data_IF_086943852247
#
_entry.id   IF_086943852247
#
_cell.length_a   1.000
_cell.length_b   1.000
_cell.length_c   1.000
_cell.angle_alpha   90.00
_cell.angle_beta   90.00
_cell.angle_gamma   90.00
#
_symmetry.space_group_name_H-M   'P 1'
#
loop_
_entity.id
_entity.type
_entity.pdbx_description
1 polymer ?
#
# COMPACT_ATOMS: atom_id res chain seq x y z
N UNK A 1 8.17 -21.67 9.84
CA UNK A 1 7.11 -22.18 9.07
C UNK A 1 6.64 -22.64 8.16
N UNK A 2 6.94 -22.08 7.05
CA UNK A 2 6.20 -22.42 5.99
C UNK A 2 6.80 -23.46 5.19
N UNK A 3 7.99 -24.07 5.21
CA UNK A 3 8.59 -25.32 4.60
C UNK A 3 7.66 -26.19 5.16
N UNK A 4 7.47 -26.39 6.60
CA UNK A 4 6.94 -26.91 7.20
C UNK A 4 4.88 -27.48 6.75
N UNK A 5 4.67 -26.09 6.53
CA UNK A 5 3.29 -26.34 5.97
C UNK A 5 3.48 -26.66 4.66
N UNK A 6 4.31 -26.53 3.82
CA UNK A 6 4.19 -27.01 2.31
C UNK A 6 4.73 -27.94 1.80
N UNK A 7 5.09 -29.04 3.12
CA UNK A 7 5.70 -30.19 3.22
C UNK A 7 4.35 -30.87 3.54
N UNK A 8 3.72 -30.74 4.24
CA UNK A 8 2.52 -31.11 5.06
C UNK A 8 1.43 -32.18 3.89
N UNK A 9 1.14 -32.92 4.12
CA UNK A 9 0.16 -33.65 3.20
C UNK A 9 -1.59 -33.09 4.11
N UNK A 10 -1.80 -32.79 4.79
CA UNK A 10 -3.15 -32.30 5.56
C UNK A 10 -2.82 -31.41 6.61
N UNK A 11 -3.44 -29.97 6.45
CA UNK A 11 -3.37 -29.10 7.81
C UNK A 11 -5.14 -29.10 8.00
N UNK A 12 -4.99 -28.89 9.35
CA UNK A 12 -6.24 -29.32 10.05
C UNK A 12 -6.07 -27.78 11.02
N UNK A 13 -7.09 -26.78 10.38
CA UNK A 13 -7.39 -25.58 10.66
C UNK A 13 -8.82 -25.69 12.05
N UNK A 14 -8.45 -25.36 13.37
CA UNK A 14 -9.21 -25.75 14.39
C UNK A 14 -9.54 -24.53 14.74
N UNK A 15 -10.87 -23.98 15.00
CA UNK A 15 -11.38 -22.70 14.49
C UNK A 15 -11.98 -22.57 16.09
N UNK A 16 -11.56 -23.78 16.68
CA UNK A 16 -12.93 -23.86 18.17
C UNK A 16 -14.13 -24.42 18.42
N UNK A 17 -14.12 -24.27 19.58
CA UNK A 17 -16.08 -24.88 19.40
C UNK A 17 -16.90 -24.19 18.34
N UNK A 18 -18.04 -25.13 18.23
CA UNK A 18 -19.40 -24.45 17.83
C UNK A 18 -19.97 -23.10 18.59
N UNK A 19 -20.12 -22.35 17.97
CA UNK A 19 -20.57 -21.01 18.51
C UNK A 19 -21.22 -20.06 17.09
N UNK A 20 -21.83 -19.12 17.91
CA UNK A 20 -22.63 -18.16 16.69
C UNK A 20 -23.00 -18.81 15.04
N UNK A 21 -23.99 -19.71 15.33
CA UNK A 21 -24.41 -20.76 14.56
C UNK A 21 -23.53 -20.97 13.40
N UNK A 22 -21.95 -21.29 14.03
CA UNK A 22 -21.34 -22.49 13.02
C UNK A 22 -21.64 -23.88 12.74
N UNK A 23 -21.93 -24.28 13.58
CA UNK A 23 -22.56 -25.53 13.44
C UNK A 23 -24.31 -26.04 12.78
N UNK A 24 -25.09 -24.80 12.54
CA UNK A 24 -26.03 -24.49 11.03
C UNK A 24 -24.77 -24.50 9.78
N UNK A 25 -23.91 -23.34 9.86
CA UNK A 25 -22.87 -23.26 8.52
C UNK A 25 -22.48 -24.78 8.65
N UNK A 26 -22.18 -24.83 9.40
CA UNK A 26 -21.02 -26.73 8.70
C UNK A 26 -22.15 -27.61 8.74
N UNK A 27 -23.23 -27.90 8.98
CA UNK A 27 -24.46 -28.67 8.49
C UNK A 27 -24.79 -28.51 7.01
N UNK A 28 -24.60 -27.08 7.01
CA UNK A 28 -25.72 -26.77 5.42
C UNK A 28 -24.63 -26.78 3.87
N UNK A 29 -23.07 -26.43 4.76
CA UNK A 29 -22.07 -26.68 3.68
C UNK A 29 -21.99 -28.42 3.25
N UNK A 30 -21.94 -28.84 4.55
CA UNK A 30 -21.89 -30.73 4.35
C UNK A 30 -23.01 -31.37 3.32
N UNK A 31 -24.40 -30.79 3.64
CA UNK A 31 -25.74 -30.83 2.93
C UNK A 31 -25.02 -30.73 1.51
N UNK A 32 -24.70 -29.52 0.93
CA UNK A 32 -24.37 -28.72 -0.04
C UNK A 32 -22.55 -28.84 -0.67
N UNK A 33 -22.10 -30.39 -0.12
CA UNK A 33 -20.83 -30.33 -0.16
C UNK A 33 -20.22 -30.29 -1.69
N UNK A 34 -21.03 -31.03 -2.30
CA UNK A 34 -20.56 -31.30 -3.86
C UNK A 34 -20.69 -29.80 -5.09
N UNK A 35 -21.90 -29.05 -4.48
CA UNK A 35 -21.85 -27.59 -4.68
C UNK A 35 -20.85 -26.96 -4.88
N UNK A 36 -20.44 -26.89 -3.16
CA UNK A 36 -19.42 -25.95 -2.96
C UNK A 36 -18.15 -26.59 -2.77
N UNK A 37 -17.56 -27.45 -3.08
CA UNK A 37 -16.38 -27.97 -3.89
C UNK A 37 -16.14 -27.82 -5.04
N UNK A 38 -17.45 -28.04 -6.17
CA UNK A 38 -17.31 -27.78 -7.60
C UNK A 38 -17.54 -26.42 -7.90
N UNK A 39 -17.72 -24.96 -6.97
CA UNK A 39 -18.02 -23.97 -7.44
C UNK A 39 -16.29 -23.12 -7.08
N UNK A 40 -15.75 -23.99 -5.93
CA UNK A 40 -14.64 -23.89 -4.96
C UNK A 40 -13.48 -24.37 -5.86
N UNK A 41 -13.65 -25.15 -7.09
CA UNK A 41 -12.60 -25.06 -7.89
C UNK A 41 -12.64 -24.76 -9.24
N UNK A 42 -14.01 -24.21 -9.60
CA UNK A 42 -13.73 -23.23 -10.92
C UNK A 42 -14.25 -21.76 -10.18
N UNK A 43 -13.14 -21.29 -10.29
CA UNK A 43 -13.21 -19.89 -9.88
C UNK A 43 -12.94 -18.73 -10.89
N UNK A 44 -12.35 -19.38 -11.83
CA UNK A 44 -11.80 -18.74 -12.99
C UNK A 44 -12.98 -18.36 -14.21
N UNK A 45 -14.36 -18.07 -13.17
CA UNK A 45 -15.56 -18.14 -14.58
C UNK A 45 -16.73 -17.02 -13.99
N UNK A 46 -16.63 -15.94 -14.38
CA UNK A 46 -17.18 -15.13 -14.88
C UNK A 46 -18.07 -15.15 -16.56
N UNK A 47 -18.29 -16.37 -16.60
CA UNK A 47 -19.19 -16.99 -17.93
C UNK A 47 -20.28 -16.83 -18.16
N UNK A 48 -21.28 -16.95 -19.22
CA UNK A 48 -22.81 -17.19 -19.47
C UNK A 48 -23.30 -18.61 -18.51
N UNK A 49 -22.75 -19.61 -18.58
CA UNK A 49 -23.14 -20.53 -18.09
C UNK A 49 -23.20 -21.03 -16.49
N UNK A 50 -21.83 -20.06 -16.20
CA UNK A 50 -22.12 -19.58 -14.96
C UNK A 50 -23.05 -19.00 -13.79
N UNK A 51 -23.72 -18.19 -14.42
CA UNK A 51 -24.97 -17.53 -13.50
C UNK A 51 -25.83 -18.47 -13.85
N UNK A 52 -25.95 -19.46 -14.59
CA UNK A 52 -27.14 -20.52 -14.30
C UNK A 52 -27.15 -21.30 -13.42
N UNK A 53 -26.09 -21.45 -13.13
CA UNK A 53 -25.76 -22.50 -12.29
C UNK A 53 -25.34 -21.71 -10.71
N UNK A 54 -24.88 -20.65 -10.39
CA UNK A 54 -25.10 -19.93 -9.29
C UNK A 54 -27.09 -19.35 -9.36
N UNK A 55 -27.43 -19.41 -10.19
CA UNK A 55 -28.91 -18.92 -9.94
C UNK A 55 -29.86 -20.41 -9.31
N UNK A 56 -29.24 -21.80 -10.07
CA UNK A 56 -29.64 -22.65 -9.83
C UNK A 56 -29.73 -23.34 -8.26
N UNK A 57 -28.38 -22.68 -7.28
CA UNK A 57 -27.65 -22.71 -6.79
C UNK A 57 -28.38 -21.58 -5.39
N UNK A 58 -28.80 -20.41 -5.81
CA UNK A 58 -29.66 -19.47 -4.98
C UNK A 58 -31.25 -19.89 -4.97
N UNK A 59 -31.66 -20.83 -5.87
CA UNK A 59 -33.08 -21.58 -5.61
C UNK A 59 -32.53 -22.73 -4.94
N UNK A 60 -31.72 -23.60 -4.90
CA UNK A 60 -31.63 -25.05 -3.88
C UNK A 60 -31.37 -24.69 -2.77
N UNK A 61 -30.58 -23.35 -2.03
CA UNK A 61 -30.52 -23.33 -0.73
C UNK A 61 -31.52 -22.29 -0.45
N UNK A 62 -32.37 -21.88 -1.24
CA UNK A 62 -33.45 -21.30 -0.65
C UNK A 62 -33.42 -19.37 0.05
N UNK A 63 -34.02 -18.60 0.01
CA UNK A 63 -33.43 -17.54 -0.33
C UNK A 63 -33.33 -17.37 0.90
N UNK A 64 -34.18 -17.79 2.12
CA UNK A 64 -34.21 -17.44 3.18
C UNK A 64 -33.50 -18.44 4.57
N UNK A 65 -32.52 -19.08 3.71
CA UNK A 65 -30.95 -19.91 4.49
C UNK A 65 -29.98 -19.16 4.26
N UNK A 66 -29.82 -18.08 3.63
CA UNK A 66 -28.59 -17.71 2.60
C UNK A 66 -28.41 -16.25 3.74
N UNK A 67 -29.17 -15.87 4.39
CA UNK A 67 -28.95 -14.93 5.48
C UNK A 67 -28.17 -14.96 6.91
N UNK A 68 -29.30 -16.50 7.23
CA UNK A 68 -28.10 -17.00 8.30
C UNK A 68 -26.88 -17.35 8.19
N UNK A 69 -26.65 -18.19 6.71
CA UNK A 69 -25.88 -18.84 6.64
C UNK A 69 -24.32 -17.57 6.36
N UNK A 70 -24.68 -16.39 5.66
CA UNK A 70 -23.90 -15.48 6.10
C UNK A 70 -23.53 -14.53 7.23
N UNK A 71 -24.47 -14.71 8.11
CA UNK A 71 -24.02 -14.46 9.48
C UNK A 71 -23.56 -15.28 10.15
N UNK A 72 -23.46 -16.59 10.26
CA UNK A 72 -22.46 -17.79 10.75
C UNK A 72 -21.26 -17.28 10.29
N UNK A 73 -21.46 -17.61 9.07
CA UNK A 73 -20.01 -17.51 8.33
C UNK A 73 -18.90 -16.27 8.36
N UNK A 74 -19.62 -15.16 8.49
CA UNK A 74 -19.09 -13.69 8.64
C UNK A 74 -18.52 -13.69 10.56
N UNK A 75 -19.42 -14.38 11.32
CA UNK A 75 -19.11 -14.65 13.02
C UNK A 75 -17.79 -15.76 13.19
N UNK A 76 -17.88 -16.50 11.73
CA UNK A 76 -16.60 -17.66 12.07
C UNK A 76 -15.41 -16.86 11.67
N UNK A 77 -15.54 -16.06 10.52
CA UNK A 77 -14.33 -15.21 10.18
C UNK A 77 -13.62 -14.37 11.21
N UNK A 78 -14.40 -13.76 11.93
CA UNK A 78 -14.28 -13.16 13.41
C UNK A 78 -13.81 -13.51 14.33
N UNK A 79 -13.49 -14.72 14.44
CA UNK A 79 -13.02 -15.68 15.28
C UNK A 79 -11.36 -15.55 15.49
N UNK A 80 -10.54 -15.39 16.39
CA UNK A 80 -9.44 -15.29 17.17
C UNK A 80 -8.44 -16.34 16.00
N UNK A 81 -8.62 -17.47 15.66
CA UNK A 81 -8.14 -17.83 14.48
C UNK A 81 -7.55 -17.28 13.12
N UNK A 82 -8.97 -16.68 12.47
CA UNK A 82 -8.61 -16.16 11.30
C UNK A 82 -8.01 -14.56 11.62
N UNK A 83 -7.85 -13.78 12.65
CA UNK A 83 -6.93 -13.08 13.06
C UNK A 83 -5.64 -13.79 12.67
N UNK A 84 -5.13 -14.50 12.77
CA UNK A 84 -3.25 -14.60 13.40
C UNK A 84 -2.59 -14.71 12.34
N UNK A 85 -1.44 -14.02 11.62
CA UNK A 85 -1.06 -13.74 10.42
C UNK A 85 -0.50 -15.23 10.07
N UNK A 86 -0.26 -16.09 11.00
CA UNK A 86 -0.02 -17.35 10.35
C UNK A 86 -1.10 -18.49 9.41
N UNK A 87 -1.78 -17.98 9.76
CA UNK A 87 -3.39 -18.68 9.01
C UNK A 87 -2.84 -18.45 7.84
N UNK A 88 -2.52 -17.26 7.06
CA UNK A 88 -1.70 -17.62 5.39
C UNK A 88 -0.98 -18.42 4.98
N UNK A 89 0.19 -19.17 5.94
CA UNK A 89 0.52 -20.69 5.87
C UNK A 89 -0.06 -21.67 6.15
N UNK A 90 -0.61 -21.41 7.18
CA UNK A 90 -1.61 -22.45 6.93
C UNK A 90 -2.82 -23.14 5.95
N UNK A 91 -3.29 -22.07 5.95
CA UNK A 91 -4.33 -22.00 4.43
C UNK A 91 -3.67 -22.19 3.02
N UNK A 92 -2.48 -21.62 2.67
CA UNK A 92 -2.25 -21.79 1.73
C UNK A 92 -0.97 -22.83 1.01
N UNK A 93 -0.46 -22.89 1.99
CA UNK A 93 0.86 -23.95 1.66
C UNK A 93 -0.10 -25.16 1.92
N UNK A 94 -1.10 -25.90 2.58
CA UNK A 94 -1.29 -26.75 3.22
C UNK A 94 -1.70 -27.96 1.18
N UNK A 95 -1.40 -28.85 1.38
CA UNK A 95 -1.83 -29.62 0.33
C UNK A 95 -3.30 -30.28 0.26
N UNK A 96 -3.63 -30.36 1.57
CA UNK A 96 -5.44 -30.25 2.01
C UNK A 96 -5.22 -29.57 3.04
N UNK A 97 -6.23 -29.04 2.99
CA UNK A 97 -6.85 -28.01 4.43
C UNK A 97 -8.31 -28.54 4.60
N UNK A 98 -8.41 -28.70 5.88
CA UNK A 98 -9.48 -29.18 6.64
C UNK A 98 -9.38 -27.51 7.46
N UNK A 99 -11.15 -27.37 7.66
CA UNK A 99 -11.49 -26.64 8.77
C UNK A 99 -12.21 -27.87 9.70
N UNK A 100 -11.64 -27.58 10.82
CA UNK A 100 -12.34 -28.10 12.50
C UNK A 100 -13.11 -27.17 13.22
N UNK A 101 -14.73 -27.77 13.22
CA UNK A 101 -15.26 -26.40 13.94
C UNK A 101 -16.32 -27.10 14.80
N UNK A 102 -15.55 -26.82 16.13
CA UNK A 102 -16.49 -28.23 17.33
C UNK A 102 -16.33 -29.70 16.92
N UNK A 103 -17.14 -30.60 16.30
CA UNK A 103 -17.23 -31.86 15.68
C UNK A 103 -16.94 -31.68 14.15
N UNK A 104 -17.70 -30.80 13.84
CA UNK A 104 -17.56 -31.03 12.39
C UNK A 104 -16.66 -30.78 11.94
N UNK A 105 -15.55 -31.24 10.93
CA UNK A 105 -14.69 -31.37 9.84
C UNK A 105 -14.79 -31.20 8.64
N UNK A 106 -14.71 -29.46 8.03
CA UNK A 106 -14.64 -29.80 6.79
C UNK A 106 -13.72 -28.98 5.58
N UNK A 107 -13.59 -29.44 4.41
CA UNK A 107 -12.57 -29.11 3.63
C UNK A 107 -12.72 -27.67 3.14
N UNK A 108 -12.00 -27.26 3.30
CA UNK A 108 -11.63 -25.66 2.86
C UNK A 108 -12.16 -24.86 1.84
N UNK A 109 -12.16 -25.55 0.79
CA UNK A 109 -12.86 -25.68 -0.82
C UNK A 109 -14.22 -25.55 -0.38
N UNK A 110 -15.28 -25.80 0.87
CA UNK A 110 -16.21 -25.70 0.47
C UNK A 110 -16.96 -24.16 1.42
N UNK A 111 -15.76 -24.08 2.49
CA UNK A 111 -16.29 -22.30 2.91
C UNK A 111 -15.64 -21.86 1.83
N UNK A 112 -14.70 -21.74 0.59
CA UNK A 112 -14.49 -20.98 -0.77
C UNK A 112 -15.49 -21.33 -1.24
N UNK A 113 -16.03 -22.18 -1.70
CA UNK A 113 -17.03 -22.17 -2.56
C UNK A 113 -18.50 -21.04 -2.11
N UNK A 114 -18.41 -21.24 -0.93
CA UNK A 114 -19.50 -20.69 -0.54
C UNK A 114 -19.48 -19.29 -0.26
N UNK A 115 -18.28 -19.04 -0.49
CA UNK A 115 -17.28 -17.25 -0.02
C UNK A 115 -17.84 -16.64 -2.05
N UNK A 116 -17.66 -17.64 -2.84
CA UNK A 116 -17.20 -17.40 -4.43
C UNK A 116 -18.39 -17.22 -4.40
N UNK A 117 -20.20 -17.95 -4.58
CA UNK A 117 -21.06 -17.95 -4.84
C UNK A 117 -21.89 -16.85 -4.07
N UNK A 118 -21.47 -16.21 -2.93
CA UNK A 118 -22.00 -14.90 -1.78
C UNK A 118 -21.14 -14.01 -3.18
N UNK A 119 -20.07 -13.95 -3.24
CA UNK A 119 -19.71 -12.74 -4.15
C UNK A 119 -20.45 -12.16 -5.31
N UNK A 120 -20.11 -13.65 -6.26
CA UNK A 120 -21.42 -13.46 -7.40
C UNK A 120 -21.92 -13.07 -7.26
N UNK A 121 -23.22 -13.52 -6.27
CA UNK A 121 -24.30 -12.84 -6.26
C UNK A 121 -24.50 -11.21 -5.74
N UNK A 122 -23.80 -10.92 -4.91
CA UNK A 122 -23.39 -9.64 -4.18
C UNK A 122 -22.91 -8.76 -6.12
N UNK A 123 -22.65 -9.01 -7.36
CA UNK A 123 -22.27 -8.61 -8.20
C UNK A 123 -23.47 -8.70 -8.45
N UNK A 124 -23.96 -9.66 -8.83
CA UNK A 124 -25.52 -9.98 -9.49
C UNK A 124 -26.37 -8.61 -9.03
N UNK A 125 -26.75 -9.13 -7.86
CA UNK A 125 -27.69 -7.51 -7.28
C UNK A 125 -27.33 -6.29 -6.92
N UNK A 126 -25.66 -5.92 -7.34
CA UNK A 126 -25.56 -4.99 -7.20
C UNK A 126 -25.30 -4.30 -8.72
N UNK A 127 -25.52 -5.11 -9.48
CA UNK A 127 -25.97 -5.04 -10.99
C UNK A 127 -27.70 -4.69 -11.18
N UNK A 128 -28.51 -5.54 -10.66
CA UNK A 128 -29.70 -5.34 -10.38
C UNK A 128 -30.29 -3.68 -9.54
N UNK A 129 -29.47 -3.92 -8.88
CA UNK A 129 -29.67 -2.33 -7.82
C UNK A 129 -29.03 -0.88 -8.75
N UNK A 130 -28.05 -1.46 -9.44
CA UNK A 130 -27.21 -0.08 -10.21
C UNK A 130 -27.88 0.20 -11.24
N UNK A 131 -29.03 -1.33 -11.60
CA UNK A 131 -29.95 -0.44 -12.95
C UNK A 131 -30.68 -0.12 -11.99
N UNK A 132 -31.06 0.09 -11.16
CA UNK A 132 -32.47 0.13 -10.12
C UNK A 132 -32.25 1.62 -9.30
N UNK A 133 -30.70 2.86 -9.64
CA UNK A 133 -30.47 3.53 -8.75
C UNK A 133 -31.32 3.99 -7.60
N UNK A 134 -30.91 3.22 -6.94
CA UNK A 134 -30.74 4.11 -5.03
C UNK A 134 -30.99 2.64 -4.17
N UNK A 135 -29.93 2.51 -3.64
CA UNK A 135 -30.12 1.89 -2.37
C UNK A 135 -28.41 0.64 -2.21
N UNK A 136 -28.43 0.76 -1.37
CA UNK A 136 -28.54 1.36 0.26
C UNK A 136 -26.94 0.75 1.12
N UNK A 137 -26.58 1.36 2.04
CA UNK A 137 -25.85 1.38 3.24
C UNK A 137 -26.28 0.06 3.78
N UNK A 138 -25.96 -0.82 2.61
CA UNK A 138 -26.17 -2.61 3.58
C UNK A 138 -24.85 -2.18 4.39
N UNK A 139 -24.97 -2.71 5.36
CA UNK A 139 -23.82 -2.69 6.10
C UNK A 139 -22.81 -4.72 6.29
N UNK A 140 -23.90 -5.38 5.84
CA UNK A 140 -23.68 -6.61 5.53
C UNK A 140 -22.68 -7.10 4.57
N UNK A 141 -22.23 -5.90 3.34
CA UNK A 141 -21.81 -6.59 1.88
C UNK A 141 -19.96 -6.03 2.60
N UNK A 142 -19.69 -5.00 3.54
CA UNK A 142 -18.77 -4.29 3.22
C UNK A 142 -17.63 -5.02 4.20
N UNK A 143 -18.00 -5.40 5.43
CA UNK A 143 -16.87 -4.93 6.68
C UNK A 143 -16.33 -6.84 6.71
N UNK A 144 -15.91 -7.66 5.89
CA UNK A 144 -15.27 -8.89 5.74
C UNK A 144 -14.74 -9.52 4.41
N UNK A 145 -14.94 -8.16 3.70
CA UNK A 145 -14.30 -8.62 1.99
C UNK A 145 -12.69 -9.46 2.24
N UNK A 146 -11.60 -8.45 3.15
CA UNK A 146 -10.72 -9.07 2.81
C UNK A 146 -10.30 -10.52 3.55
N UNK A 147 -10.89 -10.67 4.62
CA UNK A 147 -11.09 -12.33 5.21
C UNK A 147 -11.61 -13.22 4.16
N UNK A 148 -12.99 -12.87 3.47
CA UNK A 148 -13.55 -13.54 2.02
C UNK A 148 -12.35 -13.93 1.18
N UNK A 149 -11.53 -12.71 0.79
CA UNK A 149 -10.76 -13.06 -0.42
C UNK A 149 -9.29 -13.90 0.16
N UNK A 150 -9.04 -13.70 1.10
CA UNK A 150 -8.00 -14.35 2.09
C UNK A 150 -8.55 -15.66 2.01
N UNK A 151 -9.38 -16.53 1.89
CA UNK A 151 -10.00 -17.39 2.21
C UNK A 151 -9.91 -17.83 0.56
N UNK A 152 -10.87 -16.98 -0.28
CA UNK A 152 -10.34 -16.89 -1.52
C UNK A 152 -9.14 -17.70 -2.12
N UNK A 153 -8.73 -16.66 -2.22
CA UNK A 153 -6.93 -16.36 -2.57
C UNK A 153 -6.57 -17.76 -1.76
N UNK A 154 -6.10 -18.22 -0.74
CA UNK A 154 -5.38 -19.07 -0.12
C UNK A 154 -6.22 -20.68 -0.73
N UNK A 155 -7.30 -21.09 -1.36
CA UNK A 155 -7.90 -22.21 -1.79
C UNK A 155 -7.60 -22.98 -3.13
N UNK A 156 -6.96 -21.49 -3.79
CA UNK A 156 -6.53 -21.46 -5.54
C UNK A 156 -5.13 -21.55 -5.62
N UNK A 157 -4.71 -20.41 -5.20
CA UNK A 157 -2.72 -20.03 -5.11
C UNK A 157 -2.40 -20.79 -4.43
N UNK A 158 -1.64 -22.10 -5.14
CA UNK A 158 -0.31 -23.08 -4.96
C UNK A 158 0.77 -21.83 -5.42
N UNK A 159 0.35 -20.91 -6.68
CA UNK A 159 1.57 -20.49 -6.99
C UNK A 159 1.89 -18.43 -5.48
N UNK A 160 3.31 -18.89 -5.53
CA UNK A 160 3.20 -17.18 -4.46
C UNK A 160 2.74 -16.13 -4.95
N UNK A 161 2.55 -15.01 -4.40
CA UNK A 161 2.19 -13.96 -4.78
C UNK A 161 2.90 -12.34 -4.86
N UNK A 162 2.64 -11.71 -5.58
CA UNK A 162 3.90 -10.35 -5.29
C UNK A 162 3.51 -9.95 -4.00
N UNK A 163 4.89 -9.26 -3.34
CA UNK A 163 4.81 -9.09 -1.92
C UNK A 163 3.79 -7.77 -2.10
N UNK A 164 3.30 -7.35 -2.94
CA UNK A 164 2.04 -5.81 -2.65
C UNK A 164 0.96 -6.41 -2.32
N UNK A 165 0.64 -7.63 -3.05
CA UNK A 165 -1.24 -8.29 -2.58
C UNK A 165 -1.01 -9.13 -1.24
N UNK A 166 0.30 -9.76 -0.99
CA UNK A 166 0.00 -10.10 0.34
C UNK A 166 0.20 -9.37 1.59
N UNK A 167 1.15 -7.84 1.33
CA UNK A 167 1.19 -6.94 2.31
C UNK A 167 -0.29 -5.92 2.65
N UNK A 168 -0.96 -5.75 1.48
CA UNK A 168 -2.42 -5.34 1.40
C UNK A 168 -2.99 -6.54 1.57
N UNK A 169 -2.69 -7.66 1.54
CA UNK A 169 -4.29 -8.60 2.20
C UNK A 169 -3.88 -8.80 3.73
N UNK A 170 -2.57 -8.91 4.25
CA UNK A 170 -2.06 -8.53 5.79
C UNK A 170 -2.43 -7.30 6.21
N UNK A 171 -2.37 -6.12 5.51
CA UNK A 171 -3.56 -4.84 6.19
C UNK A 171 -4.89 -4.72 6.12
N UNK A 172 -4.90 -4.94 4.96
CA UNK A 172 -7.11 -5.38 4.86
C UNK A 172 -7.81 -5.96 6.08
N UNK A 173 -6.89 -7.53 5.94
CA UNK A 173 -7.54 -8.44 7.25
C UNK A 173 -7.72 -7.99 8.41
N UNK A 174 -6.73 -7.02 8.22
CA UNK A 174 -6.45 -6.14 9.96
C UNK A 174 -5.86 -7.72 10.92
N UNK A 175 -4.80 -8.25 10.12
CA UNK A 175 -4.37 -9.89 11.19
C UNK A 175 -3.59 -9.02 12.22
N UNK A 176 -3.25 -10.17 13.42
CA UNK A 176 -2.49 -9.88 14.37
C UNK A 176 -1.70 -10.58 14.55
N UNK A 177 -0.67 -10.17 15.40
CA UNK A 177 0.79 -11.20 15.36
C UNK A 177 0.95 -10.35 17.18
N UNK A 178 1.98 -10.93 17.74
CA UNK A 178 2.65 -10.30 19.16
C UNK A 178 3.79 -9.47 18.56
N UNK A 179 4.64 -9.97 17.31
CA UNK A 179 6.03 -9.74 17.18
C UNK A 179 5.31 -8.60 16.09
N UNK A 180 5.80 -6.91 15.97
CA UNK A 180 5.66 -6.41 14.31
C UNK A 180 5.83 -7.24 13.14
N UNK A 181 7.75 -8.27 13.44
CA UNK A 181 7.97 -8.28 11.75
C UNK A 181 7.21 -9.29 11.78
N UNK A 182 6.83 -9.95 12.42
CA UNK A 182 5.58 -11.50 11.97
C UNK A 182 4.95 -10.88 11.42
N UNK A 183 4.15 -9.75 11.04
CA UNK A 183 3.80 -9.34 9.83
C UNK A 183 4.32 -9.38 8.40
N UNK A 184 5.41 -9.48 8.38
CA UNK A 184 6.15 -9.81 7.10
C UNK A 184 6.77 -11.04 7.04
N UNK A 185 7.70 -11.58 8.19
CA UNK A 185 7.88 -12.73 8.24
C UNK A 185 7.03 -13.96 7.95
N UNK A 186 5.81 -13.56 8.56
CA UNK A 186 4.34 -14.39 8.26
C UNK A 186 4.33 -14.64 7.37
N UNK A 187 4.15 -14.28 6.26
CA UNK A 187 4.18 -14.11 4.60
C UNK A 187 5.07 -14.62 3.50
N UNK A 188 6.79 -14.12 3.96
CA UNK A 188 7.83 -14.09 3.26
C UNK A 188 7.26 -15.48 1.95
N UNK A 189 6.97 -16.73 3.01
CA UNK A 189 6.87 -18.30 2.44
C UNK A 189 6.09 -18.20 1.23
N UNK A 190 5.06 -17.34 0.93
CA UNK A 190 3.89 -16.97 0.01
C UNK A 190 4.53 -15.89 -1.12
N UNK A 191 5.50 -15.26 -0.73
CA UNK A 191 5.88 -14.33 -1.78
C UNK A 191 6.58 -14.52 -3.19
N UNK A 192 6.07 -14.30 -4.14
CA UNK A 192 6.71 -14.74 -5.37
C UNK A 192 8.03 -13.31 -5.63
N UNK A 193 9.14 -13.81 -5.28
CA UNK A 193 10.71 -13.18 -5.19
C UNK A 193 11.61 -13.20 -6.88
N UNK A 194 10.43 -13.22 -7.50
CA UNK A 194 11.34 -13.12 -8.94
C UNK A 194 12.62 -13.59 -9.62
N UNK A 195 12.96 -14.62 -8.84
CA UNK A 195 14.64 -15.13 -8.65
C UNK A 195 15.30 -14.24 -7.88
N UNK A 196 15.01 -13.48 -7.16
CA UNK A 196 15.76 -12.85 -5.73
C UNK A 196 15.46 -14.54 -4.64
N UNK A 197 16.69 -14.38 -3.66
CA UNK A 197 16.34 -14.85 -2.62
C UNK A 197 15.26 -14.48 -1.63
N UNK A 198 14.92 -14.90 -0.81
CA UNK A 198 14.06 -14.78 0.23
C UNK A 198 14.22 -14.29 1.05
N UNK A 199 13.42 -13.49 1.60
CA UNK A 199 13.56 -12.60 3.05
C UNK A 199 14.06 -13.75 3.87
N UNK A 200 15.43 -13.93 4.78
CA UNK A 200 15.54 -14.60 6.20
C UNK A 200 15.40 -13.93 7.02
N UNK A 201 14.09 -14.92 7.74
CA UNK A 201 13.93 -13.74 9.40
C UNK A 201 15.22 -13.56 10.31
N UNK A 202 15.23 -11.94 10.37
CA UNK A 202 15.41 -11.63 11.76
C UNK A 202 15.36 -11.01 12.12
N UNK A 203 14.84 -11.86 13.60
CA UNK A 203 14.38 -11.08 14.89
C UNK A 203 15.09 -9.77 15.77
N UNK A 204 16.58 -10.01 15.13
CA UNK A 204 17.63 -8.57 15.72
C UNK A 204 17.65 -7.16 14.70
N UNK A 205 16.98 -7.24 13.69
CA UNK A 205 17.06 -6.35 12.68
C UNK A 205 15.12 -5.73 13.43
N UNK A 206 15.75 -4.33 13.41
CA UNK A 206 14.64 -3.19 13.48
C UNK A 206 13.73 -2.84 12.77
N UNK A 207 12.30 -2.88 13.19
CA UNK A 207 11.07 -2.72 12.22
C UNK A 207 11.66 -1.50 10.71
N UNK A 208 11.99 -0.53 11.03
CA UNK A 208 12.34 0.30 10.05
C UNK A 208 13.18 -0.34 9.13
N UNK A 209 14.59 -0.87 9.69
CA UNK A 209 15.17 -1.65 8.60
C UNK A 209 14.66 -2.47 7.81
N UNK A 210 13.48 -3.23 8.59
CA UNK A 210 12.91 -4.37 7.60
C UNK A 210 12.13 -3.42 6.61
N UNK A 211 11.74 -2.13 6.65
CA UNK A 211 11.00 -1.92 5.63
C UNK A 211 11.95 -1.50 4.58
N UNK A 212 12.92 -0.55 4.89
CA UNK A 212 13.82 -0.30 3.92
C UNK A 212 14.14 -1.58 3.34
N UNK A 213 14.50 -3.01 3.65
CA UNK A 213 14.47 -4.21 2.84
C UNK A 213 13.76 -4.28 2.10
N UNK A 214 12.33 -4.48 2.41
CA UNK A 214 10.97 -4.48 1.70
C UNK A 214 11.08 -3.77 0.37
N UNK A 215 11.57 -2.55 0.43
CA UNK A 215 10.89 -1.15 -0.37
C UNK A 215 12.42 -1.47 -1.89
N UNK A 216 13.72 -2.00 -0.82
CA UNK A 216 14.81 -2.00 -1.60
C UNK A 216 14.36 -3.56 -2.56
N UNK A 217 13.72 -4.36 -2.59
CA UNK A 217 13.47 -5.53 -3.35
C UNK A 217 12.16 -5.60 -4.11
N UNK A 218 11.14 -4.64 -3.62
CA UNK A 218 9.84 -4.35 -4.85
C UNK A 218 10.71 -3.77 -5.88
N UNK A 219 11.46 -2.78 -5.97
CA UNK A 219 12.09 -2.50 -7.11
C UNK A 219 12.79 -2.93 -8.61
N UNK A 220 13.12 -4.19 -7.48
CA UNK A 220 13.67 -5.40 -8.67
C UNK A 220 12.44 -5.91 -9.28
N UNK A 221 11.25 -5.54 -9.46
CA UNK A 221 10.22 -6.33 -9.74
C UNK A 221 9.88 -5.26 -11.33
N UNK A 222 9.52 -6.28 -12.32
CA UNK A 222 9.07 -5.35 -14.15
C UNK A 222 7.82 -4.45 -13.88
N UNK A 223 6.82 -4.76 -12.78
CA UNK A 223 5.78 -4.10 -12.34
C UNK A 223 5.87 -2.64 -11.66
N UNK A 224 6.64 -1.61 -12.11
CA UNK A 224 7.09 -0.51 -10.94
C UNK A 224 6.75 0.91 -11.60
N UNK A 225 5.50 1.24 -11.66
CA UNK A 225 4.91 2.72 -11.54
C UNK A 225 5.12 3.47 -10.14
N UNK A 226 5.51 4.48 -10.32
CA UNK A 226 5.67 5.76 -9.10
C UNK A 226 4.30 5.31 -8.17
N UNK A 227 2.93 5.09 -8.55
CA UNK A 227 2.20 5.38 -7.86
C UNK A 227 2.23 4.16 -6.87
N UNK A 228 2.54 2.57 -7.43
CA UNK A 228 2.78 0.93 -6.89
C UNK A 228 3.45 1.33 -6.00
N UNK A 229 5.04 1.62 -6.12
CA UNK A 229 6.09 2.54 -5.40
C UNK A 229 5.38 3.00 -4.10
N UNK A 230 4.64 4.15 -4.60
CA UNK A 230 4.24 4.92 -3.34
C UNK A 230 2.98 3.80 -2.30
N UNK A 231 1.84 3.46 -2.89
CA UNK A 231 1.43 2.72 -2.39
C UNK A 231 1.36 1.51 -1.74
N UNK A 232 2.75 0.89 -2.49
CA UNK A 232 3.47 -0.55 -1.70
C UNK A 232 4.30 0.25 -0.17
N UNK A 233 4.62 1.52 -0.27
CA UNK A 233 5.55 2.09 0.93
C UNK A 233 4.84 2.23 1.87
N UNK A 234 3.73 2.76 1.26
CA UNK A 234 2.26 3.17 2.48
C UNK A 234 2.06 2.19 2.93
N UNK A 235 1.43 1.08 2.66
CA UNK A 235 1.13 -0.47 2.85
C UNK A 235 2.33 -0.96 3.66
N UNK A 236 3.58 -0.80 3.75
CA UNK A 236 4.59 -0.52 4.70
C UNK A 236 4.77 -0.17 5.76
N UNK A 237 4.44 1.23 5.98
CA UNK A 237 4.42 1.88 6.62
C UNK A 237 3.51 1.64 7.36
N UNK A 238 2.03 1.17 6.99
CA UNK A 238 1.02 0.77 7.86
C UNK A 238 1.10 -0.49 8.91
N UNK A 239 1.70 -1.32 8.45
CA UNK A 239 1.81 -3.26 8.51
C UNK A 239 2.94 -2.99 9.27
N UNK A 240 3.82 -2.03 9.21
CA UNK A 240 4.78 -2.27 10.16
C UNK A 240 4.74 -1.36 11.54
N UNK A 241 3.99 -0.49 11.50
CA UNK A 241 3.42 1.08 12.14
C UNK A 241 4.32 1.96 12.21
N UNK A 242 4.99 2.21 11.37
CA UNK A 242 5.80 3.24 11.27
C UNK A 242 5.75 4.66 11.34
N UNK A 243 4.25 4.86 11.52
CA UNK A 243 3.90 5.85 11.78
C UNK A 243 3.78 5.85 13.21
N UNK A 244 2.69 5.17 14.10
CA UNK A 244 2.75 5.63 15.69
C UNK A 244 3.64 5.29 16.58
N UNK A 245 4.34 4.23 16.18
CA UNK A 245 5.42 3.89 16.92
C UNK A 245 6.81 4.03 15.98
N UNK A 246 7.40 5.10 17.18
CA UNK A 246 9.09 5.59 16.51
C UNK A 246 9.84 4.21 16.71
N UNK A 247 9.96 3.66 15.79
CA UNK A 247 11.66 2.92 16.15
C UNK A 247 12.61 4.13 16.01
N UNK A 248 13.65 3.33 17.16
CA UNK A 248 14.78 4.54 17.09
C UNK A 248 15.70 4.54 16.26
N UNK A 249 15.70 3.79 14.71
CA UNK A 249 16.21 4.54 13.42
C UNK A 249 15.44 4.75 12.76
N UNK A 250 13.77 5.00 12.61
CA UNK A 250 13.31 5.93 12.33
C UNK A 250 13.72 7.51 12.54
N UNK A 251 13.39 7.67 13.98
CA UNK A 251 13.55 8.70 14.70
C UNK A 251 14.75 8.89 14.16
N UNK A 252 16.26 8.64 14.61
CA UNK A 252 17.47 8.80 14.09
C UNK A 252 17.37 9.34 12.42
N UNK A 253 16.17 8.53 11.86
CA UNK A 253 16.66 8.76 10.21
C UNK A 253 15.91 10.79 9.88
N UNK A 254 14.77 10.55 11.07
CA UNK A 254 14.23 11.78 10.49
C UNK A 254 14.99 12.83 11.42
N UNK A 255 15.58 12.70 12.90
CA UNK A 255 17.09 13.87 13.45
C UNK A 255 17.71 14.65 12.36
N UNK A 256 18.06 13.21 11.26
CA UNK A 256 19.22 13.84 10.56
C UNK A 256 19.12 14.66 9.62
N UNK A 257 17.76 14.35 9.05
CA UNK A 257 16.98 15.17 7.87
C UNK A 257 16.88 16.19 8.56
N UNK A 258 16.39 16.46 9.72
CA UNK A 258 16.32 17.45 10.66
C UNK A 258 17.01 18.99 11.22
N UNK A 259 18.70 17.87 11.02
CA UNK A 259 19.68 19.13 11.32
C UNK A 259 20.36 19.19 10.07
N UNK A 260 20.14 18.30 9.05
CA UNK A 260 20.72 18.62 7.75
C UNK A 260 19.85 19.89 7.10
N UNK A 261 18.60 19.78 7.05
CA UNK A 261 18.09 21.25 6.61
C UNK A 261 17.94 22.25 7.47
N UNK A 262 17.98 21.99 8.51
CA UNK A 262 18.45 23.51 9.18
C UNK A 262 20.53 23.61 9.12
N UNK A 263 20.71 22.98 9.10
CA UNK A 263 22.37 23.61 8.12
C UNK A 263 22.64 24.12 6.94
N UNK A 264 21.83 23.47 6.00
CA UNK A 264 21.83 23.89 4.71
C UNK A 264 20.71 25.23 4.51
N UNK A 265 19.93 25.53 5.20
CA UNK A 265 18.68 26.24 5.46
C UNK A 265 20.06 27.78 6.01
N UNK A 266 20.96 27.57 7.00
CA UNK A 266 22.03 28.61 7.19
C UNK A 266 22.81 29.33 6.53
N UNK A 267 23.80 28.14 5.99
CA UNK A 267 24.66 27.76 4.32
C UNK A 267 23.89 28.85 3.83
N UNK A 268 22.86 28.41 3.11
CA UNK A 268 22.47 29.05 1.90
C UNK A 268 21.86 30.65 2.00
N UNK A 269 22.48 30.68 3.03
CA UNK A 269 22.23 32.80 3.36
C UNK A 269 23.43 33.62 3.65
N UNK A 270 24.25 32.31 3.67
CA UNK A 270 25.71 32.62 4.12
C UNK A 270 26.93 32.52 2.79
N UNK A 271 26.69 31.89 2.06
CA UNK A 271 27.74 30.92 1.03
C UNK A 271 28.01 29.91 -0.06
N UNK A 272 27.14 30.65 -1.07
CA UNK A 272 27.66 29.94 -2.53
C UNK A 272 28.87 29.78 -3.69
N UNK A 273 29.92 29.51 -2.10
CA UNK A 273 31.25 29.57 -2.74
C UNK A 273 32.17 28.17 -2.25
N UNK A 274 31.90 27.29 -3.08
CA UNK A 274 33.26 26.01 -2.68
C UNK A 274 33.00 25.18 -2.00
N UNK A 275 32.65 23.88 -2.19
CA UNK A 275 32.90 22.80 -1.86
C UNK A 275 33.47 21.86 -2.49
N UNK A 276 34.29 21.27 -2.49
CA UNK A 276 35.08 20.07 -3.22
C UNK A 276 34.47 18.03 -2.17
N UNK A 277 33.81 17.58 -3.43
CA UNK A 277 33.44 16.36 -2.53
C UNK A 277 34.72 14.98 -2.81
N UNK A 278 35.15 14.24 -2.17
CA UNK A 278 35.59 13.57 -2.83
C UNK A 278 34.73 12.28 -2.55
N UNK A 279 34.86 11.08 -3.32
CA UNK A 279 34.04 10.35 -4.07
C UNK A 279 34.10 8.63 -2.85
N UNK A 280 33.37 8.96 -2.04
CA UNK A 280 33.11 7.25 -1.19
C UNK A 280 32.65 6.40 -2.23
N UNK A 281 33.04 5.36 -1.93
CA UNK A 281 31.78 3.82 -2.87
C UNK A 281 30.65 4.64 -2.61
N UNK A 282 29.28 4.20 -3.87
CA UNK A 282 28.39 4.59 -3.83
C UNK A 282 26.96 3.73 -3.19
N UNK A 283 25.67 4.71 -2.52
CA UNK A 283 24.49 4.14 -1.55
C UNK A 283 24.20 3.48 -2.94
N UNK A 284 23.04 2.55 -2.38
CA UNK A 284 22.07 1.46 -3.36
C UNK A 284 21.06 2.68 -3.80
N UNK A 285 21.10 3.85 -4.18
CA UNK A 285 20.12 4.25 -5.52
C UNK A 285 18.42 3.83 -5.64
N UNK A 286 17.84 4.00 -5.80
CA UNK A 286 16.66 3.61 -6.63
C UNK A 286 16.53 4.50 -7.57
N UNK A 287 16.44 3.55 -8.64
CA UNK A 287 16.13 3.82 -9.85
C UNK A 287 14.47 3.96 -10.26
N UNK A 288 13.92 5.24 -10.80
CA UNK A 288 12.31 4.69 -11.00
C UNK A 288 12.55 4.97 -12.44
N UNK A 289 13.16 4.10 -13.77
CA UNK A 289 13.20 4.22 -14.55
C UNK A 289 11.72 4.20 -15.58
N UNK A 290 11.53 5.26 -16.42
CA UNK A 290 10.35 5.80 -17.09
C UNK A 290 9.39 6.71 -16.53
N UNK A 291 9.48 7.17 -15.77
CA UNK A 291 8.54 8.39 -15.45
C UNK A 291 8.89 9.87 -15.49
N UNK A 292 7.96 10.48 -16.18
CA UNK A 292 8.43 12.02 -16.45
C UNK A 292 7.66 13.15 -15.50
N UNK A 293 8.04 13.35 -14.17
CA UNK A 293 7.47 14.44 -13.59
C UNK A 293 7.69 15.98 -13.80
N UNK A 294 6.24 16.24 -13.89
CA UNK A 294 6.40 17.44 -14.45
C UNK A 294 7.18 18.44 -13.41
N UNK A 295 7.59 19.39 -14.00
CA UNK A 295 8.52 20.76 -12.56
C UNK A 295 7.69 21.60 -13.23
N UNK A 296 7.74 22.44 -12.03
CA UNK A 296 7.26 23.94 -12.28
C UNK A 296 8.42 24.89 -11.63
N UNK A 297 8.95 26.31 -12.03
CA UNK A 297 9.83 26.66 -11.75
C UNK A 297 9.17 27.48 -10.65
N UNK A 298 9.60 27.27 -9.65
CA UNK A 298 9.83 29.07 -8.76
C UNK A 298 10.00 30.64 -9.07
N UNK A 299 9.11 31.24 -9.18
CA UNK A 299 9.87 32.53 -9.87
C UNK A 299 9.50 33.87 -9.01
N UNK A 300 10.12 34.82 -8.76
CA UNK A 300 9.73 36.03 -7.48
C UNK A 300 9.14 37.12 -8.27
N UNK A 301 8.16 37.33 -7.62
CA UNK A 301 6.80 38.17 -8.11
C UNK A 301 7.00 39.44 -7.23
N UNK A 302 8.58 40.58 -7.31
CA UNK A 302 8.47 41.21 -7.34
C UNK A 302 8.60 42.41 -6.03
N UNK A 303 7.66 41.55 -4.85
CA UNK A 303 7.34 42.32 -3.45
C UNK A 303 7.59 41.64 -2.53
N UNK A 304 8.52 41.89 -1.91
CA UNK A 304 8.92 40.58 -0.40
C UNK A 304 8.37 40.17 0.92
N UNK A 305 7.29 39.97 0.52
CA UNK A 305 6.34 38.98 1.47
C UNK A 305 6.27 37.77 0.19
N UNK A 306 6.33 36.50 1.16
CA UNK A 306 6.13 35.19 0.68
C UNK A 306 4.92 34.96 -0.08
N UNK A 307 4.82 35.09 -1.26
CA UNK A 307 3.68 34.83 -1.79
C UNK A 307 3.76 33.50 -2.82
N UNK A 308 2.79 32.36 -2.72
CA UNK A 308 2.60 31.44 -3.34
C UNK A 308 3.15 31.56 -4.57
N UNK A 309 3.96 30.53 -5.51
CA UNK A 309 3.95 30.87 -6.85
C UNK A 309 2.68 31.32 -7.98
N UNK A 310 2.35 32.50 -8.25
CA UNK A 310 1.62 32.40 -9.18
C UNK A 310 2.40 32.13 -10.29
N UNK A 311 1.61 31.11 -11.15
CA UNK A 311 1.80 30.67 -12.39
C UNK A 311 1.02 31.39 -13.37
N UNK A 312 1.39 32.54 -13.83
CA UNK A 312 1.18 33.49 -15.05
C UNK A 312 0.33 32.53 -16.08
N UNK A 313 -0.47 31.94 -15.28
CA UNK A 313 -1.91 31.47 -16.86
C UNK A 313 -2.84 32.76 -17.25
N UNK A 314 -2.51 33.37 -18.42
CA UNK A 314 -3.44 34.26 -19.04
C UNK A 314 -4.80 33.73 -19.39
N UNK A 315 -5.66 33.49 -18.25
CA UNK A 315 -7.15 32.61 -18.62
C UNK A 315 -8.18 33.74 -17.27
N UNK A 316 -8.66 34.50 -17.51
CA UNK A 316 -10.59 34.74 -16.82
C UNK A 316 -10.64 34.36 -15.72
N UNK A 317 -10.53 34.76 -14.47
CA UNK A 317 -11.26 35.77 -13.48
C UNK A 317 -11.90 34.46 -12.36
N UNK A 318 -11.08 33.48 -12.46
CA UNK A 318 -10.98 32.94 -11.52
C UNK A 318 -9.67 32.81 -10.31
N UNK A 319 -9.84 33.75 -9.28
CA UNK A 319 -8.49 34.00 -8.36
C UNK A 319 -8.42 32.80 -7.21
N UNK A 320 -8.22 31.37 -7.79
CA UNK A 320 -8.17 30.02 -7.16
C UNK A 320 -6.49 30.34 -6.29
N UNK A 321 -6.37 31.25 -5.14
CA UNK A 321 -5.21 30.92 -4.14
C UNK A 321 -4.94 29.69 -4.29
N UNK A 322 -4.38 29.25 -4.66
CA UNK A 322 -3.58 27.57 -4.44
C UNK A 322 -2.98 27.25 -3.54
N UNK A 323 -2.94 26.93 -2.29
CA UNK A 323 -2.63 26.50 -1.03
C UNK A 323 -1.46 25.83 -1.74
N UNK A 324 -0.53 25.85 -1.83
CA UNK A 324 1.14 25.33 -1.68
C UNK A 324 1.85 25.78 -0.42
N UNK A 325 2.34 24.71 0.27
CA UNK A 325 2.89 25.04 1.15
C UNK A 325 4.28 24.37 1.18
N UNK A 326 5.66 25.44 0.81
CA UNK A 326 6.75 25.36 0.53
C UNK A 326 7.67 25.12 1.72
N UNK A 327 8.65 24.23 1.97
CA UNK A 327 9.62 23.97 2.76
C UNK A 327 10.55 25.73 3.47
N UNK A 328 10.97 26.33 4.29
CA UNK A 328 11.63 26.96 4.09
C UNK A 328 13.20 26.96 3.54
N UNK A 329 13.17 25.78 3.13
CA UNK A 329 14.83 25.78 2.59
C UNK A 329 14.38 25.93 0.61
N UNK A 330 12.86 26.08 0.50
CA UNK A 330 12.85 26.46 -0.81
C UNK A 330 13.46 27.91 -1.41
N UNK A 331 14.10 28.30 -2.15
CA UNK A 331 14.29 29.35 -2.84
C UNK A 331 13.41 29.48 -4.00
N UNK A 332 13.49 30.91 -5.16
CA UNK A 332 13.41 31.46 -6.24
C UNK A 332 14.80 30.85 -7.12
N UNK A 333 13.91 30.25 -8.05
CA UNK A 333 14.51 29.06 -9.33
C UNK A 333 14.78 27.78 -8.87
N UNK A 334 14.06 27.30 -7.75
CA UNK A 334 14.18 25.94 -8.01
C UNK A 334 12.83 25.07 -8.36
N UNK A 335 12.74 24.14 -8.65
CA UNK A 335 11.54 23.50 -9.23
C UNK A 335 10.66 22.66 -8.07
N UNK A 336 9.40 22.47 -8.19
CA UNK A 336 8.10 21.81 -7.52
C UNK A 336 8.12 20.58 -8.39
N UNK A 337 8.81 19.63 -8.15
CA UNK A 337 7.75 18.57 -9.14
C UNK A 337 6.60 17.95 -8.41
N UNK A 338 5.56 18.05 -9.31
CA UNK A 338 4.12 17.23 -8.48
C UNK A 338 4.24 15.94 -9.17
N UNK A 339 3.93 15.32 -7.82
CA UNK A 339 3.02 13.66 -8.22
C UNK A 339 1.34 14.45 -8.25
N UNK A 340 0.73 13.35 -9.44
CA UNK A 340 -0.69 13.87 -9.43
C UNK A 340 -1.43 12.79 -8.82
N UNK A 341 -1.64 12.50 -7.68
CA UNK A 341 -2.64 11.63 -7.55
C UNK A 341 -4.06 12.04 -7.45
N UNK A 342 -4.79 11.45 -7.65
CA UNK A 342 -6.41 11.74 -7.51
C UNK A 342 -6.74 11.40 -6.59
N UNK A 343 -7.77 12.47 -5.38
CA UNK A 343 -8.43 12.92 -4.21
C UNK A 343 -7.67 13.06 -3.26
N UNK A 344 -7.11 13.39 -3.32
CA UNK A 344 -6.38 13.83 -2.19
C UNK A 344 -4.84 14.39 -2.10
N UNK A 345 -4.63 15.46 -1.29
CA UNK A 345 -2.91 16.50 -0.74
C UNK A 345 -2.14 15.63 -1.49
N UNK A 346 -1.05 17.26 -2.79
CA UNK A 346 -0.12 16.13 -2.95
C UNK A 346 1.07 16.56 -2.63
N UNK A 347 1.94 15.69 -2.48
CA UNK A 347 3.75 15.50 -2.11
C UNK A 347 3.95 16.07 -3.19
N UNK A 348 4.66 17.48 -2.97
CA UNK A 348 5.53 18.31 -3.67
C UNK A 348 7.12 17.67 -3.27
N UNK A 349 8.27 17.54 -4.57
CA UNK A 349 9.65 17.27 -4.33
C UNK A 349 9.75 18.36 -4.65
N UNK A 350 10.68 19.71 -3.77
CA UNK A 350 12.01 20.83 -4.45
C UNK A 350 12.85 20.38 -4.97
N UNK A 351 12.98 20.36 -6.02
CA UNK A 351 14.49 20.80 -6.54
C UNK A 351 15.18 21.48 -6.97
N UNK A 352 16.73 21.79 -6.38
CA UNK A 352 17.33 22.69 -7.20
C UNK A 352 18.19 22.31 -8.17
N UNK A 353 18.95 22.95 -9.00
CA UNK A 353 20.15 22.76 -9.88
C UNK A 353 21.09 22.75 -9.12
N UNK A 354 22.05 21.53 -9.43
CA UNK A 354 23.59 22.01 -9.23
C UNK A 354 24.67 22.60 -10.27
N UNK A 355 25.19 23.69 -9.59
CA UNK A 355 25.92 24.49 -10.16
C UNK A 355 26.81 24.10 -11.35
N UNK A 356 27.26 22.81 -11.69
CA UNK A 356 27.60 22.25 -12.77
C UNK A 356 27.45 21.09 -13.17
N UNK A 357 25.93 20.57 -12.94
CA UNK A 357 25.77 19.01 -13.66
C UNK A 357 24.34 19.14 -13.99
N UNK A 358 23.63 18.06 -15.01
CA UNK A 358 22.71 18.13 -15.17
C UNK A 358 21.75 16.93 -13.92
N UNK A 359 22.19 17.56 -12.61
CA UNK A 359 21.67 16.89 -11.60
C UNK A 359 20.91 18.03 -10.59
N UNK A 360 19.56 17.43 -9.79
CA UNK A 360 18.92 17.85 -9.19
C UNK A 360 18.88 17.97 -7.72
N UNK A 361 19.32 18.54 -7.13
CA UNK A 361 19.26 17.92 -5.53
C UNK A 361 17.92 18.54 -5.13
N UNK A 362 17.20 17.27 -4.34
CA UNK A 362 15.80 17.39 -3.38
C UNK A 362 16.29 18.22 -2.06
N UNK A 363 16.25 19.62 -2.01
CA UNK A 363 16.23 20.58 -1.21
C UNK A 363 14.95 20.45 -0.41
N UNK A 364 14.07 20.01 -0.71
CA UNK A 364 12.88 19.68 0.52
C UNK A 364 11.49 19.17 -0.53
N UNK A 365 10.55 19.08 0.70
CA UNK A 365 9.32 18.44 0.44
C UNK A 365 8.39 19.70 0.87
N UNK A 366 7.42 19.45 -0.19
CA UNK A 366 5.99 20.70 -0.72
C UNK A 366 4.71 20.30 0.14
N UNK A 367 3.27 20.76 0.18
CA UNK A 367 2.23 20.17 0.01
C UNK A 367 1.25 20.85 -0.99
N UNK A 368 0.11 20.40 -1.44
CA UNK A 368 -0.64 20.82 -2.55
C UNK A 368 -1.65 20.45 -1.84
N UNK A 369 -3.23 21.08 -1.62
CA UNK A 369 -4.49 21.09 -1.12
C UNK A 369 -4.87 20.23 -2.34
N UNK A 370 -5.00 20.72 -3.82
CA UNK A 370 -5.78 20.41 -4.66
C UNK A 370 -4.40 20.04 -6.03
N UNK A 371 -5.03 19.24 -6.50
CA UNK A 371 -4.04 18.46 -8.59
C UNK A 371 -4.34 20.04 -9.02
N UNK A 372 -2.66 20.29 -8.93
CA UNK A 372 -2.48 21.47 -9.09
C UNK A 372 -2.12 20.81 -11.39
N UNK A 373 -3.09 22.07 -11.83
CA UNK A 373 -3.07 21.64 -13.45
C UNK A 373 -2.15 22.70 -13.60
N UNK A 374 -1.10 22.53 -13.97
CA UNK A 374 0.25 23.22 -14.31
C UNK A 374 0.42 22.53 -15.67
N UNK A 375 0.91 23.76 -16.84
CA UNK A 375 1.55 23.09 -17.85
C UNK A 375 2.85 22.65 -17.33
N UNK A 376 3.14 21.61 -17.51
CA UNK A 376 4.39 20.37 -17.49
C UNK A 376 5.26 20.83 -18.65
N UNK A 377 6.01 21.83 -18.20
CA UNK A 377 6.80 22.38 -19.74
C UNK A 377 8.31 21.18 -19.69
N UNK A 378 8.91 20.68 -18.45
CA UNK A 378 9.63 20.24 -18.51
C UNK A 378 9.68 18.52 -17.93
N UNK A 379 9.75 17.54 -18.07
CA UNK A 379 10.23 16.17 -17.62
C UNK A 379 11.45 16.34 -16.76
N UNK A 380 11.27 15.51 -15.05
CA UNK A 380 12.86 14.69 -14.64
C UNK A 380 12.26 13.27 -14.51
N UNK A 381 13.11 12.62 -14.25
CA UNK A 381 13.58 11.37 -14.06
C UNK A 381 14.36 11.48 -12.48
N UNK A 382 13.30 10.83 -11.50
CA UNK A 382 13.69 10.82 -10.15
C UNK A 382 14.27 9.82 -9.57
N UNK A 383 15.48 9.87 -8.47
CA UNK A 383 16.15 8.49 -8.16
C UNK A 383 15.86 9.02 -6.55
N UNK A 384 15.23 7.70 -5.81
CA UNK A 384 15.22 8.31 -4.15
C UNK A 384 15.95 7.60 -3.94
N UNK A 385 16.27 7.09 -2.15
CA UNK A 385 17.25 6.59 -1.69
C UNK A 385 15.80 5.40 -0.94
N UNK A 386 16.26 3.99 -0.61
CA UNK A 386 14.80 2.93 0.09
C UNK A 386 14.39 3.91 1.69
N UNK A 387 15.80 3.86 2.20
CA UNK A 387 15.15 4.97 3.85
C UNK A 387 14.49 6.03 3.17
N UNK A 388 15.09 7.41 2.07
CA UNK A 388 14.63 8.85 2.16
C UNK A 388 13.11 8.67 1.83
N UNK A 389 12.39 7.46 1.11
CA UNK A 389 11.44 6.83 0.38
C UNK A 389 10.56 6.68 1.29
N UNK A 390 10.77 6.16 2.37
CA UNK A 390 10.39 5.34 3.44
C UNK A 390 10.09 6.27 4.70
N UNK A 391 11.36 7.19 5.22
CA UNK A 391 10.43 8.64 5.75
C UNK A 391 9.88 9.49 5.31
N UNK A 392 9.98 9.72 4.16
CA UNK A 392 8.96 10.32 3.48
C UNK A 392 7.43 9.88 3.51
N UNK A 393 7.59 8.87 3.26
CA UNK A 393 5.88 7.89 3.30
C UNK A 393 5.89 7.69 5.09
N UNK A 394 6.06 7.50 5.90
CA UNK A 394 5.81 7.50 6.74
C UNK A 394 5.13 8.55 7.75
N UNK A 395 5.77 9.77 7.20
CA UNK A 395 5.45 11.31 7.86
C UNK A 395 4.47 11.91 6.84
N UNK A 396 3.89 11.31 5.29
CA UNK A 396 2.91 11.78 4.50
C UNK A 396 1.85 11.24 4.96
N UNK A 397 2.02 10.12 5.43
CA UNK A 397 0.51 9.45 5.84
C UNK A 397 0.17 10.02 7.65
N UNK A 398 0.62 10.31 8.30
CA UNK A 398 0.12 10.89 9.25
C UNK A 398 -0.64 12.47 8.74
N UNK A 399 -0.13 13.01 7.77
CA UNK A 399 -0.90 14.12 7.04
C UNK A 399 -1.93 13.95 6.34
N UNK A 400 -1.92 12.93 6.27
CA UNK A 400 -3.48 12.44 5.19
C UNK A 400 -4.71 12.47 6.14
N UNK A 401 -4.42 11.65 7.07
CA UNK A 401 -5.85 11.76 8.02
C UNK A 401 -5.89 13.28 9.25
N UNK A 402 -5.03 14.02 8.71
CA UNK A 402 -4.96 15.24 9.98
C UNK A 402 -4.56 16.42 9.10
N UNK A 403 -5.31 16.63 7.62
CA UNK A 403 -5.02 17.62 7.04
C UNK A 403 -5.61 19.11 7.05
N UNK A 404 -6.49 19.18 8.78
CA UNK A 404 -6.72 20.27 9.32
C UNK A 404 -6.04 21.17 10.48
N UNK A 405 -4.70 20.72 10.63
CA UNK A 405 -3.14 20.46 11.66
C UNK A 405 -2.75 21.65 11.08
N UNK A 406 -2.20 22.25 11.37
CA UNK A 406 -1.10 23.46 10.73
C UNK A 406 0.43 23.18 11.60
N UNK A 407 0.17 22.60 12.57
CA UNK A 407 1.33 21.89 13.72
C UNK A 407 2.11 20.90 12.74
N UNK A 408 0.99 20.09 12.12
CA UNK A 408 1.62 18.68 11.37
C UNK A 408 1.98 19.46 9.95
N UNK A 409 1.88 20.12 9.34
CA UNK A 409 2.26 20.85 8.50
C UNK A 409 3.21 21.46 7.89
N UNK A 410 3.86 21.72 9.42
CA UNK A 410 5.12 22.20 9.47
C UNK A 410 6.48 21.67 9.82
N UNK A 411 6.12 20.86 11.17
CA UNK A 411 6.48 19.23 10.86
C UNK A 411 7.26 18.79 9.83
N UNK A 412 6.13 18.49 9.21
CA UNK A 412 6.29 17.81 7.85
C UNK A 412 7.14 18.48 6.93
N UNK A 413 7.56 19.64 7.16
CA UNK A 413 7.55 20.82 5.66
C UNK A 413 8.87 20.79 6.84
N UNK A 414 9.52 20.75 7.91
CA UNK A 414 11.18 21.00 8.38
C UNK A 414 11.89 19.77 8.20
N UNK A 415 10.89 18.40 7.92
CA UNK A 415 12.07 17.42 8.19
C UNK A 415 12.17 17.06 6.35
N UNK A 416 13.99 17.04 6.06
CA UNK A 416 14.41 16.73 4.74
C UNK A 416 14.22 15.65 3.87
N UNK A 417 14.14 15.39 2.76
CA UNK A 417 13.69 14.52 1.41
C UNK A 417 15.30 13.57 2.34
N UNK A 418 16.67 13.65 2.04
CA UNK A 418 17.62 13.15 2.15
C UNK A 418 18.27 12.95 3.37
N UNK A 419 18.62 11.74 3.66
CA UNK A 419 18.95 11.88 5.38
C UNK A 419 20.87 11.76 4.77
N UNK A 420 21.06 12.04 3.39
CA UNK A 420 22.90 11.97 2.85
C UNK A 420 22.75 13.06 1.68
N UNK A 421 23.36 13.67 2.14
CA UNK A 421 23.71 14.65 0.92
C UNK A 421 23.45 14.07 -0.71
N UNK A 422 22.23 13.94 -1.42
CA UNK A 422 22.61 13.65 -3.00
C UNK A 422 22.17 12.18 -2.89
N UNK A 423 22.07 11.89 -1.94
CA UNK A 423 21.35 9.84 -1.70
C UNK A 423 20.04 9.76 -2.72
N UNK A 424 19.32 11.04 -2.82
CA UNK A 424 18.27 11.34 -3.57
C UNK A 424 18.50 12.68 -4.19
N UNK A 425 18.13 12.51 -5.64
CA UNK A 425 18.50 13.25 -6.85
C UNK A 425 17.09 13.01 -8.29
N UNK A 426 16.98 14.10 -8.58
CA UNK A 426 16.28 14.14 -10.19
C UNK A 426 17.43 14.32 -11.44
N UNK A 427 17.10 13.96 -12.20
CA UNK A 427 17.46 13.99 -13.24
C UNK A 427 16.40 14.87 -14.48
N UNK A 428 17.24 15.63 -15.76
CA UNK A 428 15.94 16.28 -16.67
C UNK A 428 15.88 14.97 -17.59
N UNK A 429 14.57 14.48 -18.11
CA UNK A 429 14.55 13.27 -19.24
C UNK A 429 15.27 14.01 -20.28
N UNK A 430 16.08 13.09 -21.21
CA UNK A 430 16.43 13.61 -22.42
C UNK A 430 15.29 13.47 -23.19
N UNK A 431 14.88 14.72 -24.33
CA UNK A 431 14.15 14.85 -25.30
C UNK A 431 13.20 13.52 -25.89
N UNK A 432 14.60 12.50 -26.11
CA UNK A 432 14.63 11.27 -27.14
C UNK A 432 13.27 10.36 -26.33
N UNK A 433 12.73 10.77 -25.18
CA UNK A 433 11.06 9.82 -24.49
C UNK A 433 9.82 11.01 -25.15
N UNK A 434 10.02 11.81 -25.76
CA UNK A 434 8.53 12.05 -26.24
C UNK A 434 7.69 11.66 -27.37
#
# INVERSE_FOLDING_TARGET
MGKVFGASHLVIAYVGEHADDSRYLCKKLQNHAYCFRWVGRNQHWLGPSDRALSRLWFFLIRYKTLPRMLIAFKSLLRREYFQRVWVYQELFLGKQVYVQCGESLLHIRMFHGFAAANHIWGLMKAQEAFERLSLSDDPFLRTDIPKLEMLVAGSFQQQPLPPAMLIEHVHDCELECHDLLDKVYGILSLVHWMDEEPLSPDYTMDVFHLGVELLSRAKESPLHSVDFLLEYAGLVVKILRLHNELSPRLEHAIQIRNHENTAQGLMNYASCTKASLSHTAGPRSFFCEGFLWGGIRLASNGTGEWVYPIVEGQSTGHRIVRNILLPPTAAVGDWCLVQGYEGYGQILLIIRQCVNRQRYWIVGKGLARYKPKFPTSDRFRLHIDAEDFLVMASQSFYFKDSLGDVEDAEEYLATGVCGVPGSSYAELADEVFR
#
